data_IF_979293236965
#
_entry.id   IF_979293236965
#
_cell.length_a   1.000
_cell.length_b   1.000
_cell.length_c   1.000
_cell.angle_alpha   90.00
_cell.angle_beta   90.00
_cell.angle_gamma   90.00
#
_symmetry.space_group_name_H-M   'P 1'
#
loop_
_entity.id
_entity.type
_entity.pdbx_description
1 polymer ?
#
# COMPACT_ATOMS: atom_id res chain seq x y z
N UNK A 1 -10.94 34.59 -30.59
CA UNK A 1 -10.91 33.76 -30.10
C UNK A 1 -9.19 33.18 -29.55
N UNK A 2 -8.69 33.19 -30.58
CA UNK A 2 -7.14 32.90 -29.42
C UNK A 2 -6.84 33.85 -28.73
N UNK A 3 -6.39 35.37 -29.00
CA UNK A 3 -5.98 35.87 -27.62
C UNK A 3 -7.13 35.92 -26.54
N UNK A 4 -8.19 35.48 -26.54
CA UNK A 4 -9.57 35.22 -25.12
C UNK A 4 -8.37 33.85 -24.65
N UNK A 5 -8.11 32.78 -25.12
CA UNK A 5 -7.76 31.83 -25.17
C UNK A 5 -6.74 31.68 -24.45
N UNK A 6 -5.52 32.53 -24.84
CA UNK A 6 -4.64 32.82 -24.27
C UNK A 6 -4.18 33.81 -22.86
N UNK A 7 -5.35 34.72 -22.95
CA UNK A 7 -5.39 35.28 -21.85
C UNK A 7 -5.69 34.37 -20.58
N UNK A 8 -7.05 34.22 -21.10
CA UNK A 8 -7.07 32.67 -19.82
C UNK A 8 -6.12 31.46 -19.59
N UNK A 9 -5.51 31.59 -20.34
CA UNK A 9 -3.61 30.22 -20.13
C UNK A 9 -3.05 31.17 -19.52
N UNK A 10 -3.02 32.19 -19.52
CA UNK A 10 -1.91 33.33 -18.32
C UNK A 10 -2.78 33.10 -17.13
N UNK A 11 -3.70 33.62 -17.11
CA UNK A 11 -4.50 33.33 -15.79
C UNK A 11 -4.22 32.53 -14.88
N UNK A 12 -4.79 31.09 -15.29
CA UNK A 12 -4.51 30.08 -14.67
C UNK A 12 -3.22 29.05 -14.95
N UNK A 13 -2.05 29.49 -15.29
CA UNK A 13 -0.73 28.97 -15.67
C UNK A 13 -0.24 28.98 -14.05
N UNK A 14 -0.33 29.95 -13.12
CA UNK A 14 0.53 29.91 -12.00
C UNK A 14 -0.29 28.83 -10.85
N UNK A 15 -1.62 29.08 -10.93
CA UNK A 15 -2.49 28.39 -10.28
C UNK A 15 -2.34 27.02 -10.81
N UNK A 16 -2.58 26.51 -11.63
CA UNK A 16 -2.13 24.82 -12.12
C UNK A 16 -0.95 24.76 -11.66
N UNK A 17 -0.08 25.40 -11.83
CA UNK A 17 1.34 24.80 -11.39
C UNK A 17 1.16 24.30 -10.12
N UNK A 18 0.83 25.59 -9.22
CA UNK A 18 1.01 25.33 -7.96
C UNK A 18 -0.01 24.24 -7.11
N UNK A 19 -1.02 24.24 -7.70
CA UNK A 19 -2.01 23.08 -7.60
C UNK A 19 -1.60 21.82 -7.77
N UNK A 20 -0.68 21.61 -9.29
CA UNK A 20 -0.22 20.41 -8.85
C UNK A 20 1.29 20.28 -8.26
N UNK A 21 2.08 20.86 -7.65
CA UNK A 21 3.41 20.93 -6.51
C UNK A 21 2.50 20.51 -5.27
N UNK A 22 1.28 20.98 -4.99
CA UNK A 22 0.97 20.42 -3.56
C UNK A 22 0.16 19.34 -3.61
N UNK A 23 -0.25 18.83 -4.99
CA UNK A 23 -0.73 17.54 -5.27
C UNK A 23 0.20 16.18 -5.29
N UNK A 24 -0.28 15.33 -5.01
CA UNK A 24 0.63 13.99 -4.72
C UNK A 24 -0.60 12.96 -6.46
N UNK A 25 0.40 14.36 -7.44
CA UNK A 25 -0.13 13.55 -8.90
C UNK A 25 1.31 14.24 -9.77
N UNK A 26 1.23 12.90 -10.62
CA UNK A 26 2.08 13.22 -12.07
C UNK A 26 1.93 14.24 -12.93
N UNK A 27 0.67 14.09 -12.86
CA UNK A 27 0.04 15.87 -14.04
C UNK A 27 -1.02 16.23 -13.25
N UNK A 28 -0.93 17.97 -14.27
CA UNK A 28 -2.34 18.30 -13.93
C UNK A 28 -2.59 19.16 -15.40
N UNK A 29 -3.78 19.13 -15.10
CA UNK A 29 -4.19 19.63 -16.80
C UNK A 29 -6.03 20.23 -16.05
N UNK A 30 -6.07 21.42 -17.70
CA UNK A 30 -7.19 22.05 -17.43
C UNK A 30 -7.54 22.05 -19.27
N UNK A 31 -8.75 21.71 -19.79
CA UNK A 31 -9.31 21.49 -20.97
C UNK A 31 -10.24 22.02 -21.55
N UNK A 32 -10.39 23.25 -22.07
CA UNK A 32 -11.08 23.81 -22.21
C UNK A 32 -12.54 23.76 -23.61
N UNK A 33 -13.30 24.03 -23.48
CA UNK A 33 -14.26 23.77 -24.16
C UNK A 33 -14.18 24.91 -25.51
N UNK A 34 -12.98 25.18 -25.75
CA UNK A 34 -12.80 26.29 -27.13
C UNK A 34 -11.73 25.16 -28.19
N UNK A 35 -11.50 25.93 -29.01
CA UNK A 35 -10.65 25.92 -30.03
C UNK A 35 -10.16 26.94 -30.72
N UNK A 36 -8.64 27.00 -30.56
CA UNK A 36 -8.01 27.79 -31.75
C UNK A 36 -8.30 27.69 -33.22
N UNK A 37 -8.22 26.45 -33.93
CA UNK A 37 -7.78 25.65 -35.00
C UNK A 37 -9.32 25.46 -35.42
N UNK A 38 -10.22 26.27 -35.46
CA UNK A 38 -11.64 26.48 -35.90
C UNK A 38 -11.82 26.41 -37.50
N UNK A 39 -10.70 26.36 -38.19
CA UNK A 39 -10.65 26.01 -39.88
C UNK A 39 -10.63 24.77 -39.99
N UNK A 40 -9.99 23.80 -39.00
CA UNK A 40 -9.41 22.48 -39.39
C UNK A 40 -10.65 21.22 -39.61
N UNK A 41 -10.88 20.36 -40.22
CA UNK A 41 -11.86 19.53 -40.79
C UNK A 41 -12.22 18.53 -39.34
N UNK A 42 -11.53 18.57 -38.31
CA UNK A 42 -11.68 17.50 -36.64
C UNK A 42 -11.19 19.31 -35.79
N UNK A 43 -11.68 20.18 -36.08
CA UNK A 43 -12.01 21.21 -35.14
C UNK A 43 -12.38 20.93 -33.85
N UNK A 44 -13.22 19.97 -33.62
CA UNK A 44 -14.53 19.40 -32.68
C UNK A 44 -13.70 18.98 -31.72
N UNK A 45 -12.72 17.97 -32.52
CA UNK A 45 -11.92 17.48 -31.46
C UNK A 45 -10.26 17.67 -30.86
N UNK A 46 -10.03 19.11 -31.48
CA UNK A 46 -9.05 20.07 -30.92
C UNK A 46 -9.74 20.92 -29.70
N UNK A 47 -9.20 20.31 -28.66
CA UNK A 47 -9.36 21.54 -27.46
C UNK A 47 -8.38 23.08 -26.62
N UNK A 48 -8.09 23.40 -27.06
CA UNK A 48 -6.99 24.70 -25.72
C UNK A 48 -7.43 24.27 -24.45
N UNK A 49 -5.75 24.38 -24.23
CA UNK A 49 -5.95 24.20 -22.52
C UNK A 49 -4.37 23.97 -22.50
N UNK A 50 -3.90 23.84 -20.62
CA UNK A 50 -3.03 23.42 -20.05
C UNK A 50 -2.92 21.84 -19.63
N UNK A 51 -1.98 21.87 -19.61
CA UNK A 51 -0.91 20.40 -19.27
C UNK A 51 0.05 20.44 -18.86
N UNK A 52 0.76 19.90 -17.45
CA UNK A 52 1.41 19.46 -16.93
C UNK A 52 2.07 18.39 -16.47
N UNK A 53 3.19 18.00 -16.74
CA UNK A 53 3.86 16.79 -15.62
C UNK A 53 4.96 17.06 -14.90
N UNK A 54 4.80 16.54 -14.23
CA UNK A 54 6.42 16.47 -13.64
C UNK A 54 7.42 15.55 -14.62
N UNK A 55 8.47 16.16 -14.11
CA UNK A 55 9.86 16.00 -15.05
C UNK A 55 11.01 14.72 -14.44
N UNK A 56 10.40 14.43 -13.03
CA UNK A 56 11.07 13.48 -12.25
C UNK A 56 9.75 13.09 -11.36
N UNK A 57 10.04 11.53 -11.18
CA UNK A 57 9.41 11.12 -9.89
C UNK A 57 9.42 11.13 -8.48
N UNK A 58 11.01 12.15 -8.37
CA UNK A 58 11.46 13.02 -6.93
C UNK A 58 10.13 14.10 -6.89
N UNK A 59 9.47 13.65 -5.50
CA UNK A 59 8.91 14.91 -4.86
C UNK A 59 9.16 16.03 -4.59
N UNK A 60 10.50 16.08 -4.26
CA UNK A 60 11.02 17.44 -3.77
C UNK A 60 11.68 18.24 -4.77
N UNK A 61 12.05 17.82 -6.73
CA UNK A 61 12.20 18.00 -7.53
C UNK A 61 10.76 18.74 -8.09
N UNK A 62 10.29 20.07 -8.43
CA UNK A 62 9.80 21.09 -8.17
C UNK A 62 9.55 21.14 -10.13
N UNK A 63 10.25 20.44 -10.98
CA UNK A 63 10.38 20.95 -12.23
C UNK A 63 8.89 20.18 -12.88
N UNK A 64 8.70 21.24 -13.80
CA UNK A 64 7.32 20.43 -14.45
C UNK A 64 7.79 20.75 -15.82
N UNK A 65 7.19 19.83 -16.92
CA UNK A 65 7.54 19.89 -18.56
C UNK A 65 5.60 20.37 -18.85
N UNK A 66 5.86 21.25 -19.90
CA UNK A 66 4.42 21.43 -20.58
C UNK A 66 4.07 20.35 -21.64
N UNK A 67 3.30 19.97 -21.62
CA UNK A 67 2.97 19.12 -22.62
C UNK A 67 1.57 19.48 -23.71
N UNK A 68 0.78 20.43 -23.31
CA UNK A 68 -0.37 21.10 -23.77
C UNK A 68 -0.21 22.51 -23.14
N UNK A 69 -0.52 23.52 -24.24
CA UNK A 69 -0.46 24.82 -24.10
C UNK A 69 0.44 25.83 -24.51
N UNK A 70 -0.02 26.86 -24.42
CA UNK A 70 1.41 27.94 -25.11
C UNK A 70 2.70 27.80 -25.05
N UNK A 71 3.54 27.87 -25.73
CA UNK A 71 4.98 27.03 -25.32
C UNK A 71 5.99 28.56 -25.03
N UNK A 72 5.62 29.56 -24.86
CA UNK A 72 5.99 30.95 -24.68
C UNK A 72 5.41 31.22 -23.43
N UNK A 73 4.47 30.77 -23.25
CA UNK A 73 3.97 30.99 -21.88
C UNK A 73 4.56 30.36 -21.03
N UNK A 74 4.54 28.76 -21.21
CA UNK A 74 5.36 28.03 -20.06
C UNK A 74 7.03 28.09 -20.35
N UNK A 75 7.91 28.62 -21.22
CA UNK A 75 9.07 29.35 -21.17
C UNK A 75 8.79 31.16 -19.96
N UNK A 76 7.84 31.90 -20.24
CA UNK A 76 8.06 32.80 -19.04
C UNK A 76 7.51 32.66 -17.34
N UNK A 77 7.62 31.51 -17.35
CA UNK A 77 7.08 31.25 -16.14
C UNK A 77 7.95 29.80 -15.51
N UNK A 78 8.87 29.61 -16.67
CA UNK A 78 9.87 28.05 -16.08
C UNK A 78 9.61 26.77 -16.11
N UNK A 79 8.83 26.89 -17.28
CA UNK A 79 7.85 25.21 -17.38
C UNK A 79 8.33 24.90 -18.98
N UNK A 80 9.46 24.06 -19.04
CA UNK A 80 10.03 23.77 -20.58
C UNK A 80 8.65 23.22 -21.09
N UNK A 81 8.77 23.27 -22.66
CA UNK A 81 7.78 22.42 -23.52
C UNK A 81 8.82 20.76 -23.52
N UNK A 82 7.86 20.18 -23.43
CA UNK A 82 8.57 18.85 -23.57
C UNK A 82 8.56 18.15 -25.10
N UNK A 83 9.17 17.46 -25.41
CA UNK A 83 9.55 16.83 -26.88
C UNK A 83 8.60 16.86 -27.53
N UNK A 84 7.38 16.08 -27.14
CA UNK A 84 6.16 15.95 -27.56
C UNK A 84 5.37 17.06 -27.27
N UNK A 85 5.27 18.25 -27.21
CA UNK A 85 4.46 19.36 -26.59
C UNK A 85 3.99 19.49 -28.31
N UNK A 86 1.73 20.02 -27.75
CA UNK A 86 1.45 20.55 -28.81
C UNK A 86 0.67 21.75 -28.18
N UNK A 87 0.55 22.48 -29.24
CA UNK A 87 -0.48 23.79 -28.46
C UNK A 87 -2.05 23.23 -28.03
N UNK A 88 -2.72 22.38 -28.45
CA UNK A 88 -3.57 21.44 -28.13
C UNK A 88 -4.20 20.52 -27.94
N UNK A 89 -5.02 20.03 -27.42
CA UNK A 89 -5.35 18.34 -26.97
C UNK A 89 -6.59 18.00 -27.89
N UNK A 90 -6.25 16.33 -27.99
CA UNK A 90 -7.24 15.85 -28.83
C UNK A 90 -7.76 14.85 -27.99
N UNK A 91 -9.25 15.46 -27.88
CA UNK A 91 -9.82 15.08 -26.95
C UNK A 91 -10.16 13.52 -27.04
N UNK A 92 -10.37 12.81 -28.27
CA UNK A 92 -10.90 11.72 -28.55
C UNK A 92 -9.79 10.64 -28.91
N UNK A 93 -8.78 11.03 -28.26
CA UNK A 93 -7.81 9.73 -27.76
C UNK A 93 -8.37 9.47 -26.08
N UNK A 94 -9.26 9.87 -25.61
CA UNK A 94 -9.42 9.25 -24.60
C UNK A 94 -11.09 8.84 -24.36
N UNK A 95 -11.69 8.09 -24.50
CA UNK A 95 -13.20 7.91 -24.36
C UNK A 95 -13.77 8.68 -23.83
N UNK A 96 -13.09 8.57 -21.88
CA UNK A 96 -14.21 9.66 -20.90
C UNK A 96 -13.93 10.69 -21.06
N UNK A 97 -12.97 11.14 -21.40
CA UNK A 97 -12.50 12.32 -21.41
C UNK A 97 -13.39 13.12 -22.96
N UNK A 98 -13.56 12.56 -23.91
CA UNK A 98 -14.28 13.37 -25.15
C UNK A 98 -15.48 13.01 -24.72
N UNK A 99 -16.26 12.06 -23.54
CA UNK A 99 -17.24 12.08 -23.01
C UNK A 99 -18.24 13.52 -22.24
N UNK A 100 -17.03 14.08 -21.71
CA UNK A 100 -17.34 15.66 -20.72
C UNK A 100 -17.32 16.54 -21.71
N UNK A 101 -17.08 16.71 -22.91
CA UNK A 101 -17.83 17.93 -24.51
C UNK A 101 -18.52 17.31 -24.69
N UNK A 102 -19.05 16.33 -23.95
CA UNK A 102 -21.26 16.32 -24.17
C UNK A 102 -21.80 17.23 -23.03
N UNK A 103 -22.05 18.41 -23.58
CA UNK A 103 -22.91 19.21 -21.85
C UNK A 103 -23.92 18.17 -21.27
N UNK A 104 -24.51 17.96 -21.87
CA UNK A 104 -25.40 17.07 -21.40
C UNK A 104 -24.99 15.68 -20.30
N UNK A 105 -23.94 15.14 -20.84
CA UNK A 105 -23.03 14.22 -19.71
C UNK A 105 -22.29 14.97 -18.86
N UNK A 106 -21.86 16.00 -19.02
CA UNK A 106 -21.02 16.90 -18.12
C UNK A 106 -21.66 17.41 -17.27
N UNK A 107 -22.86 18.00 -17.14
CA UNK A 107 -23.94 18.53 -16.45
C UNK A 107 -24.62 17.55 -15.79
N UNK A 108 -24.64 16.06 -15.56
CA UNK A 108 -24.78 14.80 -15.29
C UNK A 108 -23.87 14.24 -14.03
N UNK A 109 -22.80 14.74 -14.35
CA UNK A 109 -21.28 14.18 -13.73
C UNK A 109 -20.79 14.97 -12.53
N UNK A 110 -20.49 15.35 -11.54
CA UNK A 110 -19.67 15.96 -10.39
C UNK A 110 -18.23 15.79 -10.67
N UNK A 111 -17.91 14.05 -10.66
CA UNK A 111 -16.42 13.86 -11.17
C UNK A 111 -16.13 12.76 -11.65
N UNK A 112 -15.32 12.32 -12.11
CA UNK A 112 -15.10 10.99 -12.63
C UNK A 112 -13.30 10.73 -12.83
N UNK A 113 -13.51 9.32 -11.84
CA UNK A 113 -11.98 8.59 -12.51
C UNK A 113 -12.03 8.29 -13.44
N UNK A 114 -11.30 8.01 -14.24
CA UNK A 114 -10.95 7.56 -15.80
C UNK A 114 -10.66 5.71 -15.32
N UNK A 115 -10.63 5.23 -16.16
CA UNK A 115 -10.17 3.67 -16.76
C UNK A 115 -8.64 4.13 -17.13
N UNK A 116 -7.89 3.30 -17.14
CA UNK A 116 -6.84 3.26 -17.36
C UNK A 116 -6.60 3.53 -18.80
N UNK A 117 -5.71 4.70 -19.17
CA UNK A 117 -5.46 4.79 -21.12
C UNK A 117 -4.12 5.60 -20.72
N UNK A 118 -3.21 4.75 -22.34
CA UNK A 118 -2.20 5.87 -22.65
C UNK A 118 -1.83 7.21 -23.07
N UNK A 119 -0.87 7.21 -22.08
CA UNK A 119 -0.57 8.79 -22.17
C UNK A 119 0.10 9.57 -23.61
N UNK A 120 -0.81 10.04 -23.81
CA UNK A 120 -0.44 10.32 -25.56
C UNK A 120 1.09 11.00 -25.53
N UNK A 121 1.63 10.26 -26.57
CA UNK A 121 2.99 10.50 -26.91
C UNK A 121 4.23 10.14 -25.58
N UNK A 122 3.88 9.14 -24.72
CA UNK A 122 4.78 8.14 -24.00
C UNK A 122 4.23 6.49 -24.54
N UNK A 123 5.36 5.58 -23.50
CA UNK A 123 4.63 4.30 -23.38
C UNK A 123 4.08 4.26 -22.01
N UNK A 124 3.71 5.20 -21.19
CA UNK A 124 3.34 5.22 -19.92
C UNK A 124 1.56 5.41 -20.28
N UNK A 125 1.43 4.41 -18.85
CA UNK A 125 -0.11 3.95 -19.20
C UNK A 125 -0.86 5.41 -17.28
N UNK A 126 -1.75 5.86 -17.28
CA UNK A 126 -2.35 6.79 -16.37
C UNK A 126 -3.59 6.52 -16.31
N UNK A 127 -4.13 6.69 -15.19
CA UNK A 127 -5.51 7.50 -14.85
C UNK A 127 -5.77 9.13 -14.39
N UNK A 128 -6.69 9.26 -14.59
CA UNK A 128 -7.21 10.47 -14.77
C UNK A 128 -8.22 10.97 -13.52
N UNK A 129 -8.41 11.63 -12.75
CA UNK A 129 -9.24 12.59 -12.37
C UNK A 129 -10.02 14.21 -12.80
N UNK A 130 -11.34 13.48 -13.32
CA UNK A 130 -11.58 14.63 -14.14
C UNK A 130 -13.29 15.07 -13.61
N UNK A 131 -12.92 16.64 -13.42
CA UNK A 131 -14.10 17.28 -13.11
C UNK A 131 -14.41 18.50 -14.04
N UNK A 132 -15.93 18.47 -14.36
CA UNK A 132 -16.35 19.45 -15.10
C UNK A 132 -16.22 21.36 -14.92
N UNK A 133 -16.38 22.01 -15.26
CA UNK A 133 -16.25 23.31 -15.01
C UNK A 133 -17.42 24.04 -15.60
N UNK A 134 -18.01 24.30 -14.62
CA UNK A 134 -19.07 25.63 -15.24
C UNK A 134 -18.80 26.91 -14.71
N UNK A 135 -19.22 28.03 -15.23
CA UNK A 135 -19.65 28.88 -14.83
C UNK A 135 -20.95 29.35 -14.17
N UNK A 136 -20.94 30.53 -13.40
CA UNK A 136 -22.07 30.58 -12.77
C UNK A 136 -22.98 30.95 -13.10
N UNK A 137 -23.17 31.48 -14.45
CA UNK A 137 -24.59 31.52 -15.55
C UNK A 137 -24.89 29.80 -15.67
N UNK A 138 -24.13 28.74 -15.59
CA UNK A 138 -24.05 27.50 -15.82
C UNK A 138 -23.40 27.02 -17.20
N UNK A 139 -23.28 27.95 -17.72
CA UNK A 139 -22.03 27.79 -18.84
C UNK A 139 -20.76 26.63 -18.72
N UNK A 140 -20.95 25.87 -19.66
CA UNK A 140 -19.97 24.74 -20.04
C UNK A 140 -18.94 25.58 -20.01
N UNK A 141 -17.86 25.53 -19.35
CA UNK A 141 -16.19 26.02 -20.27
C UNK A 141 -14.97 24.46 -20.22
N UNK A 142 -15.14 23.73 -19.72
CA UNK A 142 -14.70 22.28 -19.87
C UNK A 142 -14.39 21.16 -18.74
N UNK A 143 -13.40 20.62 -18.18
CA UNK A 143 -12.60 19.77 -17.99
C UNK A 143 -11.31 20.22 -17.46
N UNK A 144 -11.37 20.35 -15.58
CA UNK A 144 -10.24 19.93 -15.21
C UNK A 144 -9.78 18.81 -14.67
N UNK A 145 -8.25 18.53 -14.13
CA UNK A 145 -8.37 17.51 -13.09
C UNK A 145 -6.94 16.92 -13.29
N UNK A 146 -6.41 16.21 -12.30
CA UNK A 146 -4.90 15.37 -11.89
C UNK A 146 -5.05 14.01 -12.77
N UNK A 147 -3.31 13.84 -13.19
CA UNK A 147 -3.31 12.31 -13.30
C UNK A 147 -2.24 11.49 -12.40
N UNK A 148 -2.66 10.27 -12.36
CA UNK A 148 -2.00 9.62 -11.88
C UNK A 148 -1.11 8.89 -12.81
N UNK A 149 0.16 8.81 -13.37
CA UNK A 149 0.85 7.87 -14.46
C UNK A 149 1.41 6.67 -13.35
N UNK A 150 1.41 5.47 -14.31
CA UNK A 150 1.37 4.13 -12.96
C UNK A 150 2.83 4.33 -12.72
N UNK A 151 4.17 4.82 -13.42
CA UNK A 151 5.33 5.04 -12.90
C UNK A 151 5.54 5.89 -11.27
N UNK A 152 4.52 7.03 -11.59
CA UNK A 152 4.30 8.05 -10.40
C UNK A 152 3.76 6.64 -9.35
N UNK A 153 2.68 6.03 -9.38
CA UNK A 153 1.77 4.91 -8.95
C UNK A 153 2.89 3.86 -8.32
N UNK A 154 3.65 3.67 -9.10
CA UNK A 154 4.97 2.38 -9.07
C UNK A 154 5.82 3.46 -7.73
N UNK A 155 6.51 4.11 -8.18
CA UNK A 155 7.19 5.36 -6.98
C UNK A 155 6.45 5.43 -5.86
N UNK A 156 5.30 5.87 -5.78
CA UNK A 156 4.94 5.86 -4.27
C UNK A 156 4.26 4.99 -3.61
N UNK A 157 4.18 4.00 -4.06
CA UNK A 157 3.61 2.40 -3.39
C UNK A 157 4.72 1.23 -3.55
N UNK A 158 5.74 1.70 -4.20
CA UNK A 158 6.74 0.85 -4.05
C UNK A 158 7.75 0.85 -2.78
N UNK A 159 7.14 1.02 -1.45
CA UNK A 159 8.22 0.33 -0.59
C UNK A 159 9.07 -0.39 -0.52
N UNK A 160 10.26 0.23 0.21
CA UNK A 160 11.36 -1.15 0.33
C UNK A 160 10.57 -1.82 1.67
N UNK A 161 10.27 -3.47 1.47
CA UNK A 161 9.98 -4.22 2.05
C UNK A 161 10.35 -5.31 2.12
N UNK A 162 10.67 -6.18 2.93
CA UNK A 162 11.52 -7.70 3.41
C UNK A 162 10.51 -8.65 2.53
N UNK A 163 9.33 -8.41 2.43
CA UNK A 163 8.39 -9.46 1.49
C UNK A 163 8.34 -9.53 0.40
N UNK A 164 9.23 -10.68 -0.49
CA UNK A 164 9.68 -10.72 -1.36
C UNK A 164 7.76 -10.86 -1.96
N UNK A 165 8.16 -10.48 -3.57
CA UNK A 165 7.39 -10.38 -4.67
C UNK A 165 6.33 -9.79 -4.29
N UNK A 166 6.43 -8.84 -3.53
CA UNK A 166 4.91 -7.81 -3.16
C UNK A 166 4.79 -7.03 -3.63
N UNK A 167 3.00 -6.99 -4.52
CA UNK A 167 2.16 -6.33 -5.49
C UNK A 167 1.01 -5.35 -4.75
N UNK A 168 0.84 -4.27 -5.10
CA UNK A 168 0.21 -3.33 -4.85
C UNK A 168 -0.69 -2.81 -6.33
N UNK A 169 -2.10 -3.00 -5.82
CA UNK A 169 -2.55 -2.98 -7.20
C UNK A 169 -4.07 -2.12 -6.41
N UNK A 170 -4.35 -1.33 -7.69
CA UNK A 170 -5.57 -0.31 -7.44
C UNK A 170 -6.18 -0.84 -8.75
N UNK A 171 -7.62 -1.20 -8.43
CA UNK A 171 -8.38 -1.60 -9.07
C UNK A 171 -10.43 -1.47 -9.15
N UNK A 172 -11.22 -1.56 -9.89
CA UNK A 172 -11.98 -1.06 -9.71
C UNK A 172 -13.11 -2.30 -9.13
N UNK A 173 -13.88 -1.94 -8.50
CA UNK A 173 -14.60 -3.09 -7.61
C UNK A 173 -15.66 -3.14 -7.99
N UNK A 174 -15.84 -4.76 -8.66
CA UNK A 174 -17.38 -5.41 -9.23
C UNK A 174 -18.38 -5.65 -8.04
N UNK A 175 -19.45 -5.40 -8.49
CA UNK A 175 -20.74 -6.12 -7.65
C UNK A 175 -20.45 -7.53 -6.80
N UNK A 176 -19.66 -8.09 -7.34
CA UNK A 176 -19.16 -9.77 -6.50
C UNK A 176 -17.76 -9.45 -5.88
N UNK A 177 -17.40 -8.18 -6.11
CA UNK A 177 -15.87 -7.87 -5.45
C UNK A 177 -14.71 -8.53 -6.20
N UNK A 178 -15.39 -8.85 -7.29
CA UNK A 178 -14.30 -9.40 -8.41
C UNK A 178 -12.48 -8.42 -8.77
N UNK A 179 -11.67 -8.54 -9.01
CA UNK A 179 -10.72 -7.87 -9.82
C UNK A 179 -10.63 -8.13 -11.08
N UNK A 180 -10.86 -7.20 -12.01
CA UNK A 180 -10.31 -7.76 -13.37
C UNK A 180 -9.13 -6.89 -13.74
N UNK A 181 -7.99 -7.89 -13.78
CA UNK A 181 -6.86 -7.72 -14.18
C UNK A 181 -5.90 -7.30 -15.33
N UNK A 182 -7.28 -7.00 -16.49
CA UNK A 182 -6.61 -5.99 -17.43
C UNK A 182 -6.87 -4.68 -17.26
N UNK A 183 -7.68 -4.30 -16.71
CA UNK A 183 -7.69 -2.65 -16.42
C UNK A 183 -7.21 -2.42 -14.33
N UNK A 184 -6.10 -3.07 -14.53
CA UNK A 184 -5.41 -2.70 -13.03
C UNK A 184 -4.41 -1.42 -12.56
N UNK A 185 -4.06 -0.92 -12.07
CA UNK A 185 -2.82 -0.27 -11.65
C UNK A 185 -2.39 -0.75 -10.74
N UNK A 186 -1.44 -1.33 -11.10
CA UNK A 186 -0.26 -2.11 -10.06
C UNK A 186 1.40 -1.99 -10.07
N UNK A 187 1.96 -1.91 -8.82
CA UNK A 187 3.16 -2.04 -8.48
C UNK A 187 3.51 -3.00 -7.86
N UNK A 188 5.06 -3.04 -8.21
CA UNK A 188 5.58 -4.57 -7.86
C UNK A 188 6.72 -3.66 -6.78
N UNK A 189 7.40 -4.31 -6.02
CA UNK A 189 8.28 -3.82 -5.23
C UNK A 189 10.21 -3.04 -5.91
N UNK A 190 10.21 -2.44 -5.30
CA UNK A 190 11.52 -1.34 -5.72
C UNK A 190 12.53 -2.35 -6.08
N UNK A 191 13.21 -2.79 -6.95
CA UNK A 191 14.55 -3.49 -7.26
C UNK A 191 14.04 -4.75 -7.27
N UNK A 192 13.13 -5.53 -6.44
CA UNK A 192 12.25 -6.88 -6.58
C UNK A 192 11.35 -7.29 -8.05
N UNK A 193 11.32 -9.04 -8.35
CA UNK A 193 10.53 -9.48 -8.87
C UNK A 193 9.23 -9.36 -8.35
N UNK A 194 8.23 -9.10 -9.60
CA UNK A 194 6.78 -9.20 -8.47
C UNK A 194 5.81 -9.57 -9.55
N UNK A 195 5.02 -10.31 -9.20
CA UNK A 195 4.33 -11.32 -10.54
C UNK A 195 2.48 -10.35 -10.76
N UNK A 196 3.03 -9.94 -11.92
CA UNK A 196 1.73 -9.21 -12.37
C UNK A 196 0.49 -9.54 -12.04
N UNK A 197 -0.33 -9.49 -11.49
CA UNK A 197 -1.90 -10.30 -11.97
C UNK A 197 -2.41 -10.39 -13.16
N UNK A 198 -3.34 -11.46 -13.28
CA UNK A 198 -3.71 -11.43 -14.81
C UNK A 198 -4.99 -12.16 -14.57
N UNK A 199 -6.13 -11.99 -15.51
CA UNK A 199 -7.70 -12.65 -15.92
C UNK A 199 -8.07 -12.00 -14.65
N UNK A 200 -9.33 -13.03 -14.33
CA UNK A 200 -10.38 -12.28 -13.20
C UNK A 200 -9.53 -13.01 -12.00
N UNK A 201 -9.53 -12.27 -11.06
CA UNK A 201 -9.58 -12.72 -9.41
C UNK A 201 -10.74 -12.65 -8.73
N UNK A 202 -11.01 -13.88 -7.95
CA UNK A 202 -12.16 -13.77 -7.22
C UNK A 202 -11.96 -13.73 -5.78
N UNK A 203 -11.94 -12.86 -4.84
CA UNK A 203 -11.74 -12.75 -3.49
C UNK A 203 -12.74 -14.03 -2.68
N UNK A 204 -11.61 -14.48 -1.52
CA UNK A 204 -12.25 -15.72 -0.47
C UNK A 204 -11.71 -15.06 0.58
N UNK A 205 -12.29 -14.98 1.35
CA UNK A 205 -12.21 -14.41 3.03
C UNK A 205 -11.34 -15.14 3.66
N UNK A 206 -10.10 -15.38 4.29
CA UNK A 206 -9.06 -15.92 4.84
C UNK A 206 -9.16 -16.02 6.41
N UNK A 207 -9.23 -14.88 6.74
CA UNK A 207 -9.87 -14.28 7.91
C UNK A 207 -10.18 -12.95 7.73
N UNK A 208 -10.28 -12.04 9.17
CA UNK A 208 -10.65 -10.74 9.07
C UNK A 208 -10.06 -9.55 8.70
N UNK A 209 -8.42 -9.94 8.46
CA UNK A 209 -7.41 -8.85 7.74
C UNK A 209 -6.65 -9.55 6.60
N UNK A 210 -6.56 -10.73 5.94
CA UNK A 210 -6.37 -11.54 4.78
C UNK A 210 -7.06 -11.79 4.03
N UNK A 211 -7.10 -11.41 2.16
CA UNK A 211 -8.05 -12.32 1.52
C UNK A 211 -7.70 -12.98 0.48
N UNK A 212 -8.06 -14.01 0.59
CA UNK A 212 -7.14 -14.97 -1.09
C UNK A 212 -7.53 -14.40 -2.18
N UNK A 213 -7.06 -14.21 -3.15
CA UNK A 213 -7.20 -14.11 -4.90
C UNK A 213 -7.18 -15.45 -5.31
N UNK A 214 -8.02 -15.54 -5.93
CA UNK A 214 -7.97 -16.70 -6.93
C UNK A 214 -8.17 -16.60 -8.19
N UNK A 215 -7.43 -17.04 -9.36
CA UNK A 215 -7.46 -16.67 -10.53
C UNK A 215 -6.41 -17.73 -11.10
N UNK A 216 -5.60 -17.24 -12.47
CA UNK A 216 -4.85 -18.29 -12.94
C UNK A 216 -3.37 -18.41 -11.76
N UNK A 217 -3.47 -17.26 -11.22
CA UNK A 217 -2.34 -17.15 -10.23
C UNK A 217 -3.19 -16.57 -8.73
N UNK A 218 -2.75 -17.57 -7.50
CA UNK A 218 -3.20 -17.42 -6.57
C UNK A 218 -2.61 -16.38 -5.49
N UNK A 219 -2.98 -15.52 -4.74
CA UNK A 219 -2.62 -14.35 -4.40
C UNK A 219 -3.17 -14.24 -2.92
N UNK A 220 -2.74 -14.06 -1.37
CA UNK A 220 -2.48 -13.60 -0.55
C UNK A 220 -2.69 -12.15 -0.28
N UNK A 221 -3.52 -11.45 0.27
CA UNK A 221 -3.36 -10.03 0.45
C UNK A 221 -4.67 -9.81 1.21
N UNK A 222 -3.76 -8.39 2.01
CA UNK A 222 -4.72 -7.44 2.68
C UNK A 222 -5.16 -6.22 1.40
N UNK A 223 -6.70 -5.68 1.98
CA UNK A 223 -7.65 -5.54 0.83
C UNK A 223 -8.06 -4.04 1.45
N UNK A 224 -7.97 -2.85 0.93
CA UNK A 224 -9.20 -1.64 1.49
C UNK A 224 -10.15 -1.18 0.25
N UNK A 225 -11.75 -1.84 0.53
CA UNK A 225 -12.17 -0.51 -0.54
C UNK A 225 -12.20 1.15 -0.43
N UNK A 226 -12.38 1.66 -1.87
CA UNK A 226 -12.34 3.13 -1.43
C UNK A 226 -13.31 3.76 -2.22
N UNK A 227 -14.25 4.48 -1.75
CA UNK A 227 -15.36 4.85 -3.42
C UNK A 227 -14.88 6.63 -3.19
N UNK A 228 -14.41 6.55 -4.53
CA UNK A 228 -14.18 7.53 -5.44
C UNK A 228 -15.21 7.87 -6.62
N UNK A 229 -15.74 9.05 -6.53
CA UNK A 229 -16.58 9.46 -7.23
C UNK A 229 -17.86 8.61 -7.75
N UNK A 230 -18.33 8.21 -6.62
CA UNK A 230 -19.50 7.16 -6.47
C UNK A 230 -19.04 5.60 -6.79
N UNK A 231 -17.65 5.83 -7.65
CA UNK A 231 -17.41 4.24 -7.86
C UNK A 231 -16.21 3.79 -6.86
N UNK A 232 -16.68 2.29 -6.51
CA UNK A 232 -15.73 1.85 -5.29
C UNK A 232 -14.59 0.88 -6.41
N UNK A 233 -13.85 1.37 -5.85
CA UNK A 233 -12.09 0.83 -5.90
C UNK A 233 -11.88 -0.06 -4.49
N UNK A 234 -10.94 -1.12 -5.20
CA UNK A 234 -9.83 -2.37 -4.53
C UNK A 234 -8.88 -1.72 -4.33
N UNK A 235 -8.32 -1.34 -3.11
CA UNK A 235 -6.96 -0.65 -2.85
C UNK A 235 -6.23 -2.25 -2.57
N UNK A 236 -5.31 -2.99 -3.13
CA UNK A 236 -4.90 -4.71 -2.22
C UNK A 236 -3.12 -4.34 -2.55
N UNK A 237 -2.86 -5.09 -1.95
CA UNK A 237 -1.40 -5.05 -1.15
C UNK A 237 -1.09 -6.81 -1.20
N UNK A 238 -0.55 -7.51 -2.35
CA UNK A 238 -0.47 -8.31 -2.38
C UNK A 238 0.32 -9.52 -2.70
N UNK A 239 0.71 -10.67 -2.60
CA UNK A 239 1.89 -11.47 -2.21
C UNK A 239 1.36 -12.84 -3.23
N UNK A 240 1.70 -13.78 -3.98
CA UNK A 240 1.67 -15.06 -4.48
C UNK A 240 1.69 -16.00 -3.29
N UNK A 241 0.61 -16.67 -3.42
CA UNK A 241 0.48 -17.75 -2.29
C UNK A 241 1.15 -18.89 -1.97
N UNK A 242 2.21 -18.94 -2.93
CA UNK A 242 3.23 -19.73 -2.98
C UNK A 242 4.35 -19.09 -1.96
N UNK A 243 4.57 -17.48 -1.94
CA UNK A 243 5.97 -17.07 -1.52
C UNK A 243 5.37 -16.60 -0.21
N UNK A 244 3.70 -16.82 0.37
CA UNK A 244 3.42 -17.05 1.09
C UNK A 244 3.32 -17.67 2.38
N UNK A 245 3.08 -18.97 1.51
CA UNK A 245 3.31 -19.74 2.27
C UNK A 245 4.47 -20.70 2.62
N UNK A 246 5.63 -20.31 1.70
CA UNK A 246 7.36 -20.56 2.09
C UNK A 246 7.28 -19.80 3.23
N UNK A 247 7.21 -18.62 3.41
CA UNK A 247 7.23 -17.53 4.65
C UNK A 247 7.04 -17.99 5.79
N UNK A 248 5.79 -18.91 5.64
CA UNK A 248 4.90 -19.03 6.88
C UNK A 248 6.00 -20.95 7.09
N UNK A 249 6.01 -21.40 6.44
CA UNK A 249 6.84 -22.42 6.75
C UNK A 249 7.53 -22.66 6.77
N UNK A 250 9.24 -21.75 6.67
CA UNK A 250 10.25 -21.20 6.81
C UNK A 250 9.76 -20.66 8.38
N UNK A 251 8.81 -20.00 8.95
CA UNK A 251 8.85 -19.49 10.25
C UNK A 251 7.99 -20.43 11.12
N UNK A 252 7.18 -21.22 10.81
CA UNK A 252 6.59 -22.65 11.22
C UNK A 252 7.71 -23.75 11.93
N UNK A 253 8.75 -23.57 10.78
CA UNK A 253 9.77 -24.74 11.23
C UNK A 253 11.08 -24.12 12.08
N UNK A 254 11.24 -23.04 12.31
CA UNK A 254 12.22 -22.27 13.13
C UNK A 254 11.24 -22.39 14.26
N UNK A 255 10.28 -21.99 14.64
CA UNK A 255 9.75 -22.21 15.83
C UNK A 255 9.36 -23.90 16.02
N UNK A 256 9.13 -24.79 15.54
CA UNK A 256 8.91 -26.06 15.75
C UNK A 256 10.52 -26.80 16.48
N UNK A 257 11.50 -26.54 15.58
CA UNK A 257 12.94 -26.39 15.98
C UNK A 257 13.52 -26.42 17.16
N UNK A 258 12.40 -24.64 17.67
CA UNK A 258 13.34 -23.97 18.74
C UNK A 258 12.42 -24.67 19.59
N UNK A 259 11.53 -25.41 19.48
CA UNK A 259 10.34 -26.35 20.49
C UNK A 259 11.12 -27.55 20.75
N UNK A 260 11.23 -28.31 19.10
CA UNK A 260 11.90 -29.39 20.00
C UNK A 260 13.28 -29.15 20.57
N UNK A 261 14.32 -28.42 20.12
CA UNK A 261 15.45 -28.21 20.88
C UNK A 261 15.00 -27.94 22.46
N UNK A 262 14.47 -27.48 23.12
CA UNK A 262 14.04 -26.96 24.35
C UNK A 262 13.24 -28.29 24.65
N UNK A 263 12.59 -29.27 24.36
CA UNK A 263 12.35 -30.33 24.97
C UNK A 263 13.13 -31.30 24.93
N UNK A 264 14.37 -31.32 24.00
CA UNK A 264 15.02 -32.39 23.99
C UNK A 264 16.32 -31.76 24.96
N UNK A 265 16.61 -30.86 25.51
CA UNK A 265 17.63 -30.63 26.19
C UNK A 265 16.81 -30.30 27.40
N UNK A 266 15.41 -30.22 27.63
CA UNK A 266 14.80 -30.73 29.43
C UNK A 266 14.97 -32.08 29.67
N UNK A 267 15.16 -33.07 28.84
CA UNK A 267 15.04 -34.79 28.51
C UNK A 267 16.45 -34.67 28.83
N UNK A 268 17.01 -34.51 28.32
CA UNK A 268 18.68 -34.25 28.23
C UNK A 268 19.15 -33.82 30.33
N UNK A 269 18.74 -32.69 30.47
CA UNK A 269 18.72 -32.26 31.80
C UNK A 269 18.02 -33.34 32.51
N UNK A 270 16.58 -33.70 31.91
CA UNK A 270 16.23 -35.03 33.08
C UNK A 270 17.02 -35.99 33.34
N UNK A 271 17.32 -36.79 32.36
CA UNK A 271 18.36 -37.87 32.09
C UNK A 271 19.43 -37.69 33.12
N UNK A 272 20.35 -36.48 32.80
CA UNK A 272 21.56 -36.53 33.96
C UNK A 272 21.08 -36.56 35.15
N UNK A 273 20.08 -35.58 35.51
CA UNK A 273 19.57 -35.05 36.86
C UNK A 273 19.26 -36.54 37.65
N UNK A 274 18.51 -37.37 36.81
CA UNK A 274 18.36 -38.84 37.14
C UNK A 274 19.59 -39.24 37.53
N UNK A 275 20.58 -39.60 36.49
CA UNK A 275 21.38 -40.70 36.46
C UNK A 275 22.28 -39.83 37.75
N UNK A 276 22.58 -38.65 37.68
CA UNK A 276 23.92 -38.20 38.61
C UNK A 276 23.03 -37.89 39.93
N UNK A 277 22.04 -37.55 40.52
CA UNK A 277 21.60 -37.13 41.91
C UNK A 277 20.25 -38.14 41.82
N UNK A 278 19.28 -38.41 41.10
CA UNK A 278 18.29 -39.56 41.62
C UNK A 278 18.82 -40.89 42.04
N UNK A 279 19.76 -41.41 41.13
CA UNK A 279 20.36 -42.88 41.05
C UNK A 279 21.23 -43.12 42.24
N UNK A 280 22.15 -42.07 42.73
CA UNK A 280 22.73 -42.41 43.51
C UNK A 280 22.01 -42.62 45.14
N UNK A 281 20.86 -41.55 45.36
CA UNK A 281 20.05 -41.56 46.12
C UNK A 281 19.57 -42.66 46.78
N UNK A 282 18.50 -43.48 45.36
CA UNK A 282 18.22 -44.23 45.66
C UNK A 282 18.74 -45.71 46.07
N UNK A 283 19.92 -45.46 44.99
CA UNK A 283 21.06 -46.83 45.68
C UNK A 283 21.38 -46.66 47.27
N UNK A 284 21.53 -45.26 47.74
CA UNK A 284 22.11 -45.36 49.19
C UNK A 284 20.64 -45.43 49.92
N UNK A 285 19.30 -45.07 49.47
CA UNK A 285 18.19 -45.41 50.60
C UNK A 285 17.93 -46.98 50.17
N UNK A 286 18.25 -47.95 49.37
CA UNK A 286 17.73 -49.43 49.25
C UNK A 286 19.08 -49.24 50.14
N UNK A 287 20.44 -49.42 50.05
CA UNK A 287 21.63 -49.71 51.28
C UNK A 287 21.04 -48.99 52.65
N UNK A 288 20.19 -47.99 52.56
CA UNK A 288 19.95 -48.20 54.13
C UNK A 288 19.06 -48.83 54.61
N UNK A 289 18.19 -49.49 53.70
CA UNK A 289 16.15 -50.10 53.78
C UNK A 289 16.91 -51.46 54.13
N UNK A 290 17.97 -51.67 53.23
CA UNK A 290 18.77 -53.04 53.37
C UNK A 290 19.58 -53.41 55.11
N UNK A 291 19.60 -52.59 55.51
CA UNK A 291 20.52 -52.49 56.82
C UNK A 291 19.45 -52.32 58.30
N UNK A 292 18.23 -52.61 58.01
CA UNK A 292 17.28 -52.67 58.66
C UNK A 292 17.34 -53.17 60.13
N UNK A 293 18.56 -53.13 60.74
CA UNK A 293 18.92 -53.60 62.24
C UNK A 293 20.25 -53.22 63.04
N UNK A 294 20.65 -51.50 62.88
CA UNK A 294 21.75 -51.09 63.48
C UNK A 294 21.03 -50.00 63.68
N UNK A 295 20.50 -49.36 64.86
CA UNK A 295 20.11 -47.93 65.82
C UNK A 295 21.64 -47.17 66.34
N UNK A 296 22.01 -46.45 64.83
CA UNK A 296 22.49 -45.42 64.86
C UNK A 296 21.93 -44.12 64.26
N UNK A 297 21.91 -42.87 64.85
CA UNK A 297 21.66 -41.77 64.48
C UNK A 297 22.75 -41.88 63.50
N UNK A 298 22.80 -41.41 61.97
CA UNK A 298 23.27 -41.29 60.82
C UNK A 298 23.03 -40.15 60.40
N UNK A 299 24.38 -39.42 60.90
CA UNK A 299 24.98 -38.26 60.65
C UNK A 299 25.70 -38.23 58.99
N UNK A 300 24.26 -38.48 58.12
CA UNK A 300 24.57 -38.52 56.49
C UNK A 300 24.42 -36.59 56.18
N UNK A 301 24.95 -35.96 56.80
CA UNK A 301 25.30 -34.50 56.12
C UNK A 301 24.81 -34.78 54.65
N UNK A 302 25.74 -35.54 53.64
CA UNK A 302 25.82 -36.15 52.35
C UNK A 302 24.27 -35.69 52.03
N UNK A 303 23.57 -36.15 52.54
CA UNK A 303 21.83 -36.49 51.81
C UNK A 303 21.52 -35.39 52.74
N UNK A 304 21.45 -35.09 53.59
CA UNK A 304 21.05 -33.53 54.23
C UNK A 304 21.55 -32.24 52.98
N UNK A 305 23.00 -32.24 52.78
CA UNK A 305 23.04 -31.36 51.71
C UNK A 305 22.62 -31.80 50.23
N UNK A 306 22.22 -32.87 49.92
CA UNK A 306 21.71 -33.14 48.22
C UNK A 306 20.18 -32.89 48.66
N UNK A 307 19.29 -32.78 49.90
CA UNK A 307 18.04 -32.10 49.60
C UNK A 307 17.93 -30.83 50.10
N UNK A 308 18.57 -30.27 50.13
CA UNK A 308 19.24 -28.89 50.51
C UNK A 308 19.10 -28.41 48.92
N UNK A 309 20.36 -29.20 48.40
CA UNK A 309 20.80 -28.77 46.82
C UNK A 309 19.50 -28.92 45.95
N UNK A 310 18.76 -30.09 45.87
CA UNK A 310 17.42 -30.69 45.26
C UNK A 310 16.16 -29.06 45.37
N UNK A 311 16.01 -28.81 46.69
CA UNK A 311 15.21 -27.80 47.12
C UNK A 311 15.62 -26.47 46.51
N UNK A 312 16.98 -26.75 46.13
CA UNK A 312 17.52 -25.44 45.54
C UNK A 312 17.53 -24.91 43.54
N UNK A 313 17.63 -26.74 43.67
CA UNK A 313 17.33 -26.64 42.41
C UNK A 313 15.94 -26.97 41.67
N UNK A 314 14.78 -27.27 42.37
CA UNK A 314 13.33 -27.00 42.06
C UNK A 314 12.88 -25.56 42.34
N UNK A 315 13.91 -24.80 43.31
CA UNK A 315 13.49 -23.22 43.58
C UNK A 315 13.80 -22.37 42.13
N UNK A 316 15.44 -22.92 41.40
CA UNK A 316 15.83 -22.01 40.31
C UNK A 316 14.90 -22.95 39.27
N UNK A 317 14.59 -24.12 39.18
CA UNK A 317 13.54 -24.76 37.94
C UNK A 317 12.16 -23.48 38.09
N UNK A 318 11.46 -23.45 39.02
CA UNK A 318 10.50 -22.64 39.16
C UNK A 318 10.91 -20.94 39.34
N UNK A 319 12.00 -20.47 39.15
CA UNK A 319 12.24 -19.18 38.75
C UNK A 319 12.78 -19.16 37.04
N UNK A 320 12.70 -20.34 36.27
CA UNK A 320 13.10 -20.45 35.46
C UNK A 320 12.26 -20.27 34.50
N UNK A 321 11.00 -21.09 35.10
CA UNK A 321 10.06 -21.76 34.64
C UNK A 321 8.91 -19.86 34.53
N UNK A 322 8.97 -19.56 35.71
CA UNK A 322 8.63 -17.96 36.13
C UNK A 322 9.40 -16.83 34.72
N UNK A 323 10.63 -17.16 34.59
CA UNK A 323 11.14 -16.13 33.71
C UNK A 323 10.80 -16.69 32.59
N UNK A 324 10.03 -17.77 31.95
CA UNK A 324 9.97 -18.54 30.61
C UNK A 324 8.36 -17.74 30.59
N UNK A 325 7.54 -17.71 31.63
CA UNK A 325 6.35 -17.56 31.30
C UNK A 325 6.58 -15.58 31.29
N UNK A 326 7.09 -14.71 32.02
CA UNK A 326 7.67 -13.54 32.10
C UNK A 326 7.86 -12.95 30.53
N UNK A 327 8.94 -13.89 29.89
CA UNK A 327 9.39 -13.29 28.89
C UNK A 327 8.43 -14.37 27.66
N UNK A 328 7.54 -14.96 27.53
CA UNK A 328 6.47 -14.95 26.87
C UNK A 328 4.93 -13.94 27.03
N UNK A 329 5.39 -13.71 27.98
CA UNK A 329 4.10 -12.22 28.09
C UNK A 329 4.59 -10.82 27.95
N UNK A 330 6.31 -10.70 27.66
CA UNK A 330 7.13 -10.27 27.06
C UNK A 330 6.78 -10.27 25.56
N UNK A 331 7.08 -10.94 24.88
CA UNK A 331 6.68 -11.56 23.51
C UNK A 331 5.30 -11.31 22.79
N UNK A 332 4.14 -11.26 23.95
CA UNK A 332 3.00 -11.34 23.79
C UNK A 332 2.61 -9.61 23.37
N UNK A 333 3.42 -8.81 24.42
CA UNK A 333 3.20 -7.75 24.66
C UNK A 333 3.64 -7.10 23.29
N UNK A 334 5.30 -7.40 23.21
CA UNK A 334 5.97 -7.36 21.48
C UNK A 334 4.98 -7.24 20.39
N UNK A 335 4.33 -8.49 19.65
CA UNK A 335 3.66 -9.04 19.31
C UNK A 335 2.19 -8.27 19.52
N UNK A 336 1.66 -7.63 20.22
CA UNK A 336 0.21 -6.77 20.26
C UNK A 336 0.86 -5.19 19.58
N UNK A 337 2.26 -4.67 20.87
CA UNK A 337 2.45 -3.73 20.18
C UNK A 337 3.09 -3.68 18.72
N UNK A 338 3.35 -4.90 18.16
CA UNK A 338 3.49 -4.80 16.45
C UNK A 338 2.37 -4.11 15.46
N UNK A 339 1.72 -5.50 16.35
CA UNK A 339 -0.02 -4.86 15.37
C UNK A 339 -0.43 -4.10 15.60
N UNK A 340 -0.73 -3.47 16.99
CA UNK A 340 -1.14 -1.57 17.12
C UNK A 340 -0.39 -0.76 16.44
N UNK A 341 1.18 -0.92 15.93
CA UNK A 341 1.88 -0.14 15.43
C UNK A 341 1.31 -0.64 13.62
N UNK A 342 0.89 -1.56 13.38
CA UNK A 342 0.18 -2.05 12.09
C UNK A 342 -1.19 -1.47 12.03
N UNK A 343 -1.71 -1.58 12.81
CA UNK A 343 -3.58 -0.39 12.74
C UNK A 343 -3.01 0.71 13.21
N UNK A 344 -1.95 1.35 13.41
CA UNK A 344 -1.43 2.90 13.24
C UNK A 344 -1.27 3.32 11.90
N UNK A 345 -0.38 2.41 11.65
CA UNK A 345 -0.10 2.95 9.75
C UNK A 345 -1.34 2.40 8.78
N UNK A 346 -2.09 1.79 9.67
CA UNK A 346 -3.66 1.35 8.60
C UNK A 346 -3.88 2.73 8.92
N UNK A 347 -4.28 3.28 9.89
CA UNK A 347 -4.69 4.27 10.75
C UNK A 347 -4.65 5.45 9.97
N UNK A 348 -2.93 5.48 10.01
CA UNK A 348 -2.83 7.04 9.21
C UNK A 348 -2.97 7.00 7.43
N UNK A 349 -2.98 5.87 6.80
CA UNK A 349 -2.77 5.82 5.73
C UNK A 349 -4.51 6.07 5.32
N UNK A 350 -5.56 5.73 6.36
CA UNK A 350 -6.74 6.03 6.14
C UNK A 350 -7.27 7.49 6.69
N UNK A 351 -6.67 8.04 7.30
CA UNK A 351 -6.40 9.61 7.95
C UNK A 351 -5.97 9.91 6.18
N UNK A 352 -4.81 9.71 5.83
CA UNK A 352 -3.97 10.68 4.77
C UNK A 352 -5.28 10.54 3.09
N UNK A 353 -5.79 8.95 3.14
CA UNK A 353 -6.77 8.97 2.27
C UNK A 353 -7.91 9.71 2.38
N UNK A 354 -8.36 10.11 3.73
CA UNK A 354 -9.86 10.72 4.03
C UNK A 354 -8.93 12.64 4.05
N UNK A 355 -7.68 12.89 4.77
CA UNK A 355 -7.19 14.05 4.09
C UNK A 355 -7.44 14.75 2.61
N UNK A 356 -6.90 13.08 1.65
CA UNK A 356 -6.69 13.53 0.31
C UNK A 356 -8.41 13.87 -0.18
N UNK A 357 -9.50 13.07 0.57
CA UNK A 357 -11.11 13.00 0.28
C UNK A 357 -10.98 14.65 0.44
N UNK A 358 -10.54 15.27 1.78
CA UNK A 358 -11.34 16.44 2.27
C UNK A 358 -10.53 17.71 1.37
N UNK A 359 -9.30 17.60 1.05
CA UNK A 359 -8.55 18.10 -0.10
C UNK A 359 -9.35 18.29 -1.46
N UNK A 360 -9.89 17.23 -1.90
CA UNK A 360 -10.09 17.28 -3.22
C UNK A 360 -11.96 17.80 -2.72
N UNK A 361 -12.25 18.48 -1.80
CA UNK A 361 -13.49 19.26 -1.09
C UNK A 361 -14.29 20.02 -2.47
N UNK A 362 -15.33 19.73 -2.65
CA UNK A 362 -15.91 20.72 -3.62
C UNK A 362 -16.11 21.98 -3.44
N UNK A 363 -15.76 22.31 -2.42
CA UNK A 363 -15.67 24.05 -1.55
C UNK A 363 -14.18 24.96 -2.11
N UNK A 364 -13.22 23.82 -2.38
CA UNK A 364 -12.14 24.50 -2.82
C UNK A 364 -12.23 24.69 -4.09
N UNK A 365 -12.67 23.70 -4.54
CA UNK A 365 -13.51 24.20 -6.59
C UNK A 365 -14.11 25.34 -6.51
N UNK A 366 -15.07 26.03 -5.72
CA UNK A 366 -15.59 27.12 -5.96
C UNK A 366 -14.95 28.38 -5.90
N UNK A 367 -13.17 28.20 -5.45
CA UNK A 367 -12.37 29.20 -5.42
C UNK A 367 -11.64 29.13 -7.44
N UNK A 368 -12.38 28.26 -7.66
CA UNK A 368 -11.61 28.21 -9.49
C UNK A 368 -12.86 28.59 -9.84
N UNK A 369 -14.52 28.84 -9.30
CA UNK A 369 -15.27 29.78 -10.45
C UNK A 369 -15.34 30.92 -10.38
N UNK A 370 -14.62 31.91 -9.26
CA UNK A 370 -14.43 33.25 -9.14
C UNK A 370 -13.18 34.24 -9.86
N UNK A 371 -12.60 33.44 -11.03
CA UNK A 371 -10.98 33.94 -11.60
C UNK A 371 -11.36 34.17 -12.81
#
# INVERSE_FOLDING_TARGET
SQLYTEGVQKALFPKLKEELLKADASGAFIIFNATVNTGEADAKKSRSGLYFQRSTLDRTDETLLLFRGSAELGRENGVMPHRKWRLEFRIDCVPQVESFFNETVAKGKKSVLTDIFPLAGTSEEAMAFLTPLFGADGSYYGVCGFEISKNYFKDFFAQPTRLEQLTCTFSKTTEDGKIDCENIFWAGVLGGYSLKPSGTLVPKEINNSLTGFFGENTFVAAKKEVTVCDTSYTLAVMQPKSEFDKTVAVNVTRIVLVCFLLVFSAVVLCVIFSRKFVSPVIKSLEKIRMQEHAETKSDIIEIDDLFVYLADQDRLRDLETENLKRRNEELAIVTENQTNEIDKRQTEIERLAYSRKNEIDPDNYEAFKIG
#
